data_IF_942522870657
#
_entry.id   IF_942522870657
#
_cell.length_a   1.000
_cell.length_b   1.000
_cell.length_c   1.000
_cell.angle_alpha   90.00
_cell.angle_beta   90.00
_cell.angle_gamma   90.00
#
_symmetry.space_group_name_H-M   'P 1'
#
loop_
_entity.id
_entity.type
_entity.pdbx_description
1 polymer ?
#
# COMPACT_ATOMS: atom_id res chain seq x y z
N UNK A 1 1.64 5.34 16.79
CA UNK A 1 2.00 5.15 16.21
C UNK A 1 2.01 5.83 15.04
N UNK A 2 2.52 6.20 14.27
CA UNK A 2 2.06 7.20 12.64
C UNK A 2 2.42 6.32 11.75
N UNK A 3 1.28 6.98 10.63
CA UNK A 3 1.54 6.15 9.48
C UNK A 3 1.70 7.48 8.94
N UNK A 4 3.02 6.82 7.50
CA UNK A 4 3.50 7.93 6.27
C UNK A 4 3.48 7.10 5.30
N UNK A 5 3.47 8.11 4.11
CA UNK A 5 3.40 8.01 2.67
C UNK A 5 4.52 7.67 2.19
N UNK A 6 5.59 7.09 1.46
CA UNK A 6 6.50 7.37 0.55
C UNK A 6 5.95 8.60 -0.13
N UNK A 7 7.04 8.95 -1.03
CA UNK A 7 6.82 9.56 -2.42
C UNK A 7 6.59 8.60 -3.41
N UNK A 8 7.07 7.18 -3.29
CA UNK A 8 6.90 6.47 -4.15
C UNK A 8 5.57 5.89 -4.18
N UNK A 9 4.76 5.54 -2.93
CA UNK A 9 3.72 5.22 -2.92
C UNK A 9 2.48 6.30 -3.27
N UNK A 10 2.88 7.14 -3.07
CA UNK A 10 2.10 8.41 -3.84
C UNK A 10 2.13 8.20 -4.98
N UNK A 11 3.06 8.37 -5.83
CA UNK A 11 3.24 7.92 -7.35
C UNK A 11 2.31 6.90 -8.07
N UNK A 12 2.78 5.90 -7.39
CA UNK A 12 2.12 4.35 -7.44
C UNK A 12 0.51 4.83 -6.78
N UNK A 13 0.05 5.52 -5.80
CA UNK A 13 -1.46 5.90 -5.99
C UNK A 13 -1.41 6.56 -7.37
N UNK A 14 -1.15 7.36 -7.66
CA UNK A 14 -1.76 8.34 -8.95
C UNK A 14 -1.61 7.62 -10.33
N UNK A 15 -0.38 6.46 -10.05
CA UNK A 15 -0.59 5.34 -11.31
C UNK A 15 -1.46 4.61 -11.74
N UNK A 16 -1.91 4.13 -10.85
CA UNK A 16 -2.96 3.16 -10.31
C UNK A 16 -4.49 4.30 -10.60
N UNK A 17 -4.25 5.38 -9.95
CA UNK A 17 -5.67 5.84 -10.37
C UNK A 17 -5.58 6.30 -11.94
N UNK A 18 -4.85 6.99 -12.73
CA UNK A 18 -4.42 7.30 -13.90
C UNK A 18 -4.63 6.15 -14.91
N UNK A 19 -4.33 5.11 -14.61
CA UNK A 19 -4.59 3.72 -15.54
C UNK A 19 -6.10 3.36 -15.23
N UNK A 20 -6.66 3.71 -14.33
CA UNK A 20 -8.07 2.98 -14.09
C UNK A 20 -8.73 4.29 -14.77
N UNK A 21 -9.30 5.64 -14.60
CA UNK A 21 -9.96 6.61 -14.39
C UNK A 21 -10.17 6.89 -16.06
N UNK A 22 -9.69 6.75 -17.22
CA UNK A 22 -9.92 6.56 -18.70
C UNK A 22 -10.84 5.39 -18.80
N UNK A 23 -11.20 4.25 -18.13
CA UNK A 23 -11.68 3.07 -18.80
C UNK A 23 -13.13 3.61 -18.08
N UNK A 24 -12.58 3.59 -16.23
CA UNK A 24 -13.80 3.52 -15.79
C UNK A 24 -13.79 4.67 -14.36
N UNK A 25 -13.76 6.05 -14.31
CA UNK A 25 -13.74 6.97 -13.58
C UNK A 25 -14.24 6.24 -11.91
N UNK A 26 -15.19 5.74 -11.94
CA UNK A 26 -16.31 5.50 -10.77
C UNK A 26 -15.05 4.54 -9.88
N UNK A 27 -14.73 3.56 -10.81
CA UNK A 27 -14.35 2.62 -10.32
C UNK A 27 -12.51 2.92 -10.04
N UNK A 28 -11.92 4.12 -10.10
CA UNK A 28 -10.74 4.68 -10.30
C UNK A 28 -11.12 5.42 -8.76
N UNK A 29 -11.54 5.95 -8.35
CA UNK A 29 -11.84 6.91 -7.25
C UNK A 29 -12.23 5.60 -6.41
N UNK A 30 -12.96 4.34 -6.57
CA UNK A 30 -13.33 3.58 -5.72
C UNK A 30 -12.06 3.09 -5.08
N UNK A 31 -11.34 2.82 -6.07
CA UNK A 31 -9.69 1.93 -5.57
C UNK A 31 -9.02 2.85 -5.17
N UNK A 32 -9.08 4.24 -5.72
CA UNK A 32 -7.84 4.78 -4.71
C UNK A 32 -8.20 5.25 -3.17
N UNK A 33 -9.76 5.44 -3.06
CA UNK A 33 -10.34 5.16 -1.85
C UNK A 33 -10.17 4.39 -0.91
N UNK A 34 -10.41 2.66 -0.78
CA UNK A 34 -9.63 1.79 -0.44
C UNK A 34 -8.29 1.82 -0.23
N UNK A 35 -7.41 1.83 -1.12
CA UNK A 35 -5.84 1.92 -1.36
C UNK A 35 -5.53 2.90 0.13
N UNK A 36 -6.40 4.51 -0.14
CA UNK A 36 -6.11 5.00 0.90
C UNK A 36 -6.71 4.87 2.55
N UNK A 37 -7.61 4.38 2.41
CA UNK A 37 -8.21 3.64 4.05
C UNK A 37 -7.57 2.26 4.34
N UNK A 38 -7.08 1.50 4.05
CA UNK A 38 -6.54 0.08 3.97
C UNK A 38 -5.43 0.07 5.00
N UNK A 39 -4.66 1.17 4.76
CA UNK A 39 -3.15 1.09 5.69
C UNK A 39 -3.26 1.41 7.22
N UNK A 40 -4.70 2.22 7.14
CA UNK A 40 -5.32 2.53 8.56
C UNK A 40 -5.66 1.11 9.32
N UNK A 41 -5.53 0.58 8.90
CA UNK A 41 -6.00 -0.84 10.56
C UNK A 41 -4.49 -1.20 10.83
N UNK A 42 -3.42 -0.73 10.00
CA UNK A 42 -2.16 -0.99 10.52
C UNK A 42 -1.52 -0.19 12.20
N UNK A 43 -2.53 1.16 12.09
CA UNK A 43 -1.71 2.04 13.17
C UNK A 43 -2.25 0.46 14.66
N UNK A 44 -3.91 -0.06 14.19
CA UNK A 44 -4.04 -0.72 15.73
C UNK A 44 -3.24 -2.18 15.42
N UNK A 45 -3.24 -2.71 14.56
CA UNK A 45 -2.54 -3.90 13.89
C UNK A 45 -1.33 -3.86 12.98
N UNK A 46 -0.03 -3.52 13.55
CA UNK A 46 0.96 -2.74 12.57
C UNK A 46 1.55 -4.54 11.84
N UNK A 47 1.05 -5.41 12.58
CA UNK A 47 2.02 -6.82 12.06
C UNK A 47 1.54 -7.84 11.59
N UNK A 48 0.22 -7.30 11.49
CA UNK A 48 -0.93 -8.07 10.93
C UNK A 48 -0.48 -8.69 9.22
N UNK A 49 0.30 -7.62 8.50
CA UNK A 49 0.53 -8.06 7.36
C UNK A 49 1.98 -9.28 7.10
N UNK A 50 2.08 -9.76 6.27
CA UNK A 50 3.17 -11.50 6.21
C UNK A 50 4.55 -10.22 5.94
N UNK A 51 5.30 -10.75 6.70
CA UNK A 51 6.72 -10.54 6.61
C UNK A 51 7.44 -11.02 5.58
N UNK A 52 8.44 -9.93 4.56
CA UNK A 52 8.76 -10.41 3.64
C UNK A 52 10.64 -10.63 4.49
N UNK A 53 10.90 -11.68 4.31
CA UNK A 53 12.07 -11.89 5.21
C UNK A 53 12.98 -11.40 4.17
N UNK A 54 13.18 -11.46 2.47
CA UNK A 54 14.17 -10.76 1.91
C UNK A 54 14.88 -9.89 2.56
N UNK A 55 13.75 -9.17 2.88
CA UNK A 55 14.40 -7.69 3.32
C UNK A 55 15.11 -7.04 4.58
N UNK A 56 15.12 -8.44 5.59
CA UNK A 56 15.79 -8.33 6.56
C UNK A 56 17.19 -7.18 6.18
N UNK A 57 17.96 -6.77 7.66
CA UNK A 57 17.44 -6.32 8.95
C UNK A 57 15.98 -5.38 9.13
N UNK A 58 15.33 -5.18 7.34
CA UNK A 58 14.26 -3.97 7.78
C UNK A 58 12.60 -4.87 8.06
N UNK A 59 12.60 -4.09 8.91
CA UNK A 59 10.79 -5.03 8.91
C UNK A 59 9.86 -4.58 8.10
N UNK A 60 9.85 -5.37 6.65
CA UNK A 60 9.01 -5.27 5.59
C UNK A 60 7.79 -6.30 5.75
N UNK A 61 6.06 -5.85 5.32
CA UNK A 61 5.54 -6.34 4.86
C UNK A 61 4.18 -6.33 3.92
N UNK A 62 3.43 -7.06 3.60
CA UNK A 62 2.80 -6.31 2.99
C UNK A 62 1.17 -7.40 3.16
N UNK A 63 0.34 -6.50 2.60
CA UNK A 63 -1.16 -6.59 2.89
C UNK A 63 -1.62 -6.48 1.75
N UNK A 64 -3.03 -7.31 1.64
CA UNK A 64 -3.59 -7.04 0.10
C UNK A 64 -4.78 -6.48 0.92
N UNK A 65 -5.50 -5.43 -0.64
CA UNK A 65 -6.77 -5.01 -0.28
C UNK A 65 -7.41 -5.22 -1.71
N UNK A 66 -8.38 -5.96 -1.73
CA UNK A 66 -8.89 -6.38 -2.85
C UNK A 66 -8.02 -7.39 -3.62
N UNK A 67 -7.64 -6.30 -4.75
CA UNK A 67 -6.97 -6.70 -5.91
C UNK A 67 -5.76 -6.23 -6.15
N UNK A 68 -5.18 -5.42 -4.62
CA UNK A 68 -3.50 -4.61 -4.86
C UNK A 68 -3.15 -4.73 -3.36
N UNK A 69 -1.38 -5.18 -3.56
CA UNK A 69 -0.38 -4.96 -2.62
C UNK A 69 -0.70 -3.86 -2.26
N UNK A 70 -0.26 -4.09 -0.72
CA UNK A 70 0.49 -2.24 -0.56
C UNK A 70 1.72 -3.09 0.44
N UNK A 71 2.87 -2.81 0.50
CA UNK A 71 3.96 -3.27 1.31
C UNK A 71 4.33 -1.76 1.95
N UNK A 72 4.42 -2.14 3.15
CA UNK A 72 5.21 -1.21 4.32
C UNK A 72 6.26 -1.65 4.69
N UNK A 73 6.69 -0.77 5.99
CA UNK A 73 7.83 -1.16 6.70
C UNK A 73 7.16 -0.23 8.14
N UNK A 74 7.55 -1.18 8.88
CA UNK A 74 7.42 -0.78 10.42
C UNK A 74 9.27 -0.18 11.09
N UNK A 75 9.56 0.92 11.21
CA UNK A 75 10.71 1.34 11.75
C UNK A 75 10.13 2.29 13.60
N UNK A 76 10.00 1.61 14.41
CA UNK A 76 9.97 2.42 15.80
C UNK A 76 8.63 2.43 16.19
N UNK A 77 8.32 3.79 15.74
CA UNK A 77 6.70 3.89 16.29
C UNK A 77 6.17 4.34 15.02
N UNK A 78 6.94 4.02 13.81
CA UNK A 78 6.19 4.95 12.55
C UNK A 78 6.20 3.92 11.63
N UNK A 79 5.00 3.79 10.74
CA UNK A 79 4.78 2.86 9.37
C UNK A 79 4.69 3.49 8.22
N UNK A 80 5.75 3.35 7.25
CA UNK A 80 5.97 3.56 5.98
C UNK A 80 5.20 3.07 5.06
N UNK A 81 4.14 3.49 4.11
CA UNK A 81 3.77 2.62 2.86
C UNK A 81 4.94 2.72 2.05
N UNK A 82 5.21 1.74 1.88
CA UNK A 82 6.18 1.71 0.59
C UNK A 82 6.19 1.41 -0.90
N UNK A 83 5.20 1.16 -1.33
CA UNK A 83 4.73 0.72 -2.41
C UNK A 83 3.59 0.13 -2.71
N UNK A 84 2.82 0.32 -3.59
CA UNK A 84 1.46 -0.52 -3.71
C UNK A 84 1.49 -0.77 -5.51
N UNK A 85 0.95 -1.69 -5.66
CA UNK A 85 0.72 -2.55 -6.91
C UNK A 85 -0.78 -3.21 -6.68
N UNK A 86 -1.26 -3.29 -8.32
CA UNK A 86 -1.97 -4.55 -8.75
C UNK A 86 -1.45 -5.77 -8.36
N UNK A 87 -1.97 -6.58 -7.85
CA UNK A 87 -1.56 -7.75 -7.26
C UNK A 87 -1.22 -8.26 -9.10
N UNK A 88 -1.72 -8.56 -10.44
CA UNK A 88 -1.06 -8.89 -11.79
C UNK A 88 -0.53 -7.68 -12.18
N UNK A 89 -0.10 -7.09 -11.73
CA UNK A 89 1.59 -6.25 -12.01
C UNK A 89 2.62 -7.16 -12.21
N UNK A 90 4.01 -6.70 -13.40
CA UNK A 90 5.28 -6.96 -13.20
C UNK A 90 5.35 -6.15 -12.52
N UNK A 91 6.38 -6.94 -12.06
CA UNK A 91 6.95 -5.96 -10.41
C UNK A 91 8.74 -6.42 -10.92
#
# INVERSE_FOLDING_TARGET
MELKWTSKALSDLVRLYEFLAPVNKPAAVRAAQALTKAPCILLTNPRIGEQLFHCEPREVRRILAGKYEIRYEIQGATIYVLRLWHTREDR
#
